data_IF_999536958268
#
_entry.id   IF_999536958268
#
_cell.length_a   1.000
_cell.length_b   1.000
_cell.length_c   1.000
_cell.angle_alpha   90.00
_cell.angle_beta   90.00
_cell.angle_gamma   90.00
#
_symmetry.space_group_name_H-M   'P 1'
#
loop_
_entity.id
_entity.type
_entity.pdbx_description
1 polymer ?
#
# COMPACT_ATOMS: atom_id res chain seq x y z
N UNK A 1 3.01 1.80 5.14
CA UNK A 1 1.86 0.91 5.97
C UNK A 1 3.49 1.44 7.16
N UNK A 2 2.87 1.39 8.77
CA UNK A 2 3.49 1.37 9.64
C UNK A 2 2.80 0.73 11.06
N UNK A 3 3.44 0.37 11.75
CA UNK A 3 3.13 -0.21 13.14
C UNK A 3 3.71 0.48 13.99
N UNK A 4 2.87 0.57 15.42
CA UNK A 4 3.41 1.17 16.87
C UNK A 4 3.10 -0.30 17.77
N UNK A 5 4.12 -0.13 18.41
CA UNK A 5 4.02 -1.26 20.01
C UNK A 5 3.54 -0.36 21.43
N UNK A 6 2.75 -1.06 21.59
CA UNK A 6 2.54 -0.34 23.07
C UNK A 6 3.33 -1.57 24.10
N UNK A 7 4.64 -0.62 24.54
CA UNK A 7 5.06 -1.62 25.86
C UNK A 7 4.49 -1.84 27.15
N UNK A 8 4.69 -3.20 28.22
CA UNK A 8 3.81 -3.04 29.09
C UNK A 8 4.94 -2.18 30.66
N UNK A 9 5.94 -1.26 30.09
CA UNK A 9 6.87 -0.85 30.75
C UNK A 9 7.11 0.74 30.07
N UNK A 10 6.90 1.44 30.77
CA UNK A 10 7.26 3.38 30.22
C UNK A 10 8.36 3.16 29.89
N UNK A 11 9.58 2.87 29.02
CA UNK A 11 10.60 2.79 28.25
C UNK A 11 10.83 2.72 26.72
N UNK A 12 10.17 2.14 26.55
CA UNK A 12 10.71 2.13 24.98
C UNK A 12 9.57 1.50 23.98
N UNK A 13 9.31 2.58 22.62
CA UNK A 13 8.36 2.47 21.72
C UNK A 13 9.01 2.71 20.55
N UNK A 14 8.55 1.49 19.93
CA UNK A 14 8.83 1.10 18.23
C UNK A 14 7.91 1.20 17.32
N UNK A 15 8.35 1.96 16.19
CA UNK A 15 7.47 2.49 15.18
C UNK A 15 8.21 1.60 13.78
N UNK A 16 7.56 0.71 13.52
CA UNK A 16 8.30 -0.37 11.87
C UNK A 16 7.43 0.44 11.02
N UNK A 17 8.39 1.30 9.94
CA UNK A 17 7.94 1.28 8.53
C UNK A 17 8.05 0.31 7.76
N UNK A 18 7.52 0.66 6.43
CA UNK A 18 8.20 -0.71 5.51
C UNK A 18 9.56 -0.22 4.97
N UNK A 19 10.04 1.07 5.28
CA UNK A 19 11.37 0.74 4.31
C UNK A 19 12.28 1.11 6.04
N UNK A 20 11.78 2.00 6.70
CA UNK A 20 12.73 2.52 8.01
C UNK A 20 11.94 2.00 9.28
N UNK A 21 12.84 1.39 10.19
CA UNK A 21 12.49 1.00 11.70
C UNK A 21 13.25 2.41 12.30
N UNK A 22 12.31 2.99 13.66
CA UNK A 22 12.45 3.63 14.47
C UNK A 22 12.58 3.12 15.83
N UNK A 23 13.13 3.21 16.71
CA UNK A 23 12.76 2.49 18.07
C UNK A 23 13.30 4.16 18.91
N UNK A 24 12.56 4.25 20.22
CA UNK A 24 12.92 5.54 21.19
C UNK A 24 13.36 4.66 22.34
N UNK A 25 14.24 5.47 23.04
CA UNK A 25 15.06 4.73 23.84
C UNK A 25 14.74 5.38 25.63
N UNK A 26 13.89 6.66 25.12
CA UNK A 26 13.51 7.85 25.55
C UNK A 26 12.56 8.63 24.99
N UNK A 27 12.26 9.59 26.08
CA UNK A 27 12.28 11.29 25.62
C UNK A 27 13.11 11.74 24.42
N UNK A 28 12.47 12.19 23.58
CA UNK A 28 13.02 12.84 22.71
C UNK A 28 14.65 12.12 21.81
N UNK A 29 14.71 11.08 22.38
CA UNK A 29 15.09 10.29 21.90
C UNK A 29 14.93 9.19 20.39
N UNK A 30 15.21 9.69 20.01
CA UNK A 30 14.94 8.36 18.11
C UNK A 30 15.82 8.13 17.65
N UNK A 31 16.34 6.57 17.47
CA UNK A 31 17.16 5.93 17.13
C UNK A 31 16.25 5.16 15.61
N UNK A 32 17.02 5.70 14.51
CA UNK A 32 15.92 5.19 13.05
C UNK A 32 17.26 4.60 12.24
N UNK A 33 16.57 3.16 12.02
CA UNK A 33 17.54 2.67 11.14
C UNK A 33 16.76 1.84 9.63
N UNK A 34 17.77 1.96 8.42
CA UNK A 34 16.89 1.04 7.72
C UNK A 34 16.91 0.32 7.06
N UNK A 35 16.48 -0.86 8.24
CA UNK A 35 16.82 -2.15 8.64
C UNK A 35 18.34 -2.74 8.44
N UNK A 36 18.95 -2.75 9.50
CA UNK A 36 20.51 -2.99 9.45
C UNK A 36 20.79 -4.77 8.94
N UNK A 37 19.57 -5.13 8.80
CA UNK A 37 19.94 -6.54 7.79
C UNK A 37 19.88 -6.22 5.94
N UNK A 38 20.56 -6.96 5.51
CA UNK A 38 20.40 -7.11 3.92
C UNK A 38 19.40 -7.34 3.39
N UNK A 39 19.27 -7.07 2.01
CA UNK A 39 17.37 -6.95 1.32
C UNK A 39 17.44 -8.43 1.46
N UNK A 40 17.69 -9.36 1.37
CA UNK A 40 17.93 -11.16 1.30
C UNK A 40 17.75 -11.54 2.45
N UNK A 41 17.34 -10.85 3.29
CA UNK A 41 17.62 -11.44 5.12
C UNK A 41 15.81 -11.11 5.72
N UNK A 42 14.62 -9.95 4.63
CA UNK A 42 14.00 -9.99 5.21
C UNK A 42 13.02 -10.75 4.92
N UNK A 43 11.73 -11.07 5.66
CA UNK A 43 10.70 -11.77 5.39
C UNK A 43 10.07 -12.12 4.04
N UNK A 44 9.69 -13.23 3.46
CA UNK A 44 9.26 -13.38 1.83
C UNK A 44 7.90 -12.00 1.66
N UNK A 45 7.13 -12.10 2.74
CA UNK A 45 6.02 -11.04 3.19
C UNK A 45 6.44 -9.42 2.66
N UNK A 46 7.23 -9.03 3.47
CA UNK A 46 7.98 -7.75 3.49
C UNK A 46 8.06 -7.11 2.26
N UNK A 47 8.98 -7.92 1.47
CA UNK A 47 9.34 -8.15 0.08
C UNK A 47 7.97 -7.99 -1.01
N UNK A 48 7.15 -8.68 -1.04
CA UNK A 48 6.21 -8.67 -1.28
C UNK A 48 5.39 -7.37 -1.39
N UNK A 49 5.22 -6.87 0.10
CA UNK A 49 4.50 -5.86 0.62
C UNK A 49 5.21 -4.78 -0.67
N UNK A 50 6.81 -4.20 -0.13
CA UNK A 50 7.48 -3.39 -0.74
C UNK A 50 7.12 -3.42 -2.62
N UNK A 51 6.77 -4.59 -3.65
CA UNK A 51 7.23 -5.01 -4.45
C UNK A 51 5.61 -4.34 -4.92
N UNK A 52 5.10 -4.53 -4.59
CA UNK A 52 3.05 -4.23 -4.27
C UNK A 52 2.86 -2.86 -4.60
N UNK A 53 3.31 -2.20 -3.39
CA UNK A 53 3.47 -0.77 -3.00
C UNK A 53 3.81 -0.01 -4.10
N UNK A 54 5.34 -0.76 -4.58
CA UNK A 54 6.33 0.07 -5.83
C UNK A 54 5.59 0.09 -7.30
N UNK A 55 4.55 -0.89 -7.35
CA UNK A 55 3.86 -1.11 -8.37
C UNK A 55 2.51 -0.44 -8.50
N UNK A 56 1.76 -0.31 -7.29
CA UNK A 56 1.19 0.84 -7.35
C UNK A 56 1.60 2.25 -7.20
N UNK A 57 2.43 2.71 -6.74
CA UNK A 57 2.80 4.04 -7.01
C UNK A 57 3.20 4.32 -8.39
N UNK A 58 4.24 3.26 -9.02
CA UNK A 58 4.32 3.70 -10.47
C UNK A 58 2.73 3.71 -11.24
N UNK A 59 2.26 2.86 -11.54
CA UNK A 59 1.10 3.15 -11.82
C UNK A 59 -0.05 3.88 -11.66
N UNK A 60 -0.14 4.77 -10.91
CA UNK A 60 -0.64 5.52 -10.08
C UNK A 60 -0.54 7.08 -11.03
N UNK A 61 1.60 7.27 -11.20
CA UNK A 61 1.74 7.98 -11.52
C UNK A 61 1.87 8.20 -13.63
N UNK A 62 1.67 6.64 -14.19
CA UNK A 62 1.73 6.64 -15.28
C UNK A 62 0.12 7.02 -15.76
N UNK A 63 -0.87 7.20 -15.06
CA UNK A 63 -1.85 7.38 -14.69
C UNK A 63 -2.02 9.14 -14.97
N UNK A 64 -1.27 9.52 -13.97
CA UNK A 64 -1.44 11.06 -13.44
C UNK A 64 -0.47 11.79 -15.04
N UNK A 65 0.38 10.81 -15.89
CA UNK A 65 0.75 11.74 -16.91
C UNK A 65 -0.04 11.31 -17.60
N UNK A 66 -0.93 10.09 -18.51
CA UNK A 66 -1.98 9.94 -19.24
C UNK A 66 -3.35 11.06 -19.22
N UNK A 67 -3.44 11.20 -18.18
CA UNK A 67 -4.54 12.03 -17.59
C UNK A 67 -4.37 13.65 -17.99
N UNK A 68 -2.84 14.12 -17.67
CA UNK A 68 -2.57 15.17 -18.00
C UNK A 68 -2.67 15.30 -19.76
N UNK A 69 -2.18 14.57 -20.51
CA UNK A 69 -2.47 14.33 -21.83
C UNK A 69 -3.83 14.20 -22.27
N UNK A 70 -4.78 13.57 -21.70
CA UNK A 70 -6.37 12.99 -22.24
C UNK A 70 -6.87 14.09 -21.70
N UNK A 71 -6.71 15.05 -21.07
CA UNK A 71 -7.33 16.23 -20.76
C UNK A 71 -7.44 17.11 -21.87
N UNK A 72 -8.84 18.00 -22.11
CA UNK A 72 -9.25 18.84 -22.98
C UNK A 72 -8.53 20.38 -23.16
N UNK A 73 -7.74 20.73 -22.19
CA UNK A 73 -6.34 21.99 -21.92
C UNK A 73 -6.01 21.96 -22.60
N UNK A 74 -5.50 20.14 -22.65
CA UNK A 74 -3.78 20.07 -23.29
C UNK A 74 -4.09 20.19 -25.25
N UNK A 75 -3.18 20.55 -25.82
CA UNK A 75 -3.33 20.50 -27.03
C UNK A 75 -2.51 19.34 -27.88
N UNK A 76 -2.31 18.23 -26.91
CA UNK A 76 -2.18 17.07 -27.72
C UNK A 76 -3.06 16.52 -28.65
N UNK A 77 -3.02 15.93 -29.97
CA UNK A 77 -4.34 15.11 -30.31
C UNK A 77 -5.17 16.41 -30.69
N UNK A 78 -4.86 17.16 -31.07
CA UNK A 78 -6.42 17.88 -31.53
C UNK A 78 -6.84 17.42 -33.19
N UNK A 79 -6.52 16.62 -33.81
CA UNK A 79 -7.10 16.14 -34.51
C UNK A 79 -7.80 14.97 -34.62
N UNK A 80 -7.73 14.07 -33.44
CA UNK A 80 -8.25 12.75 -33.09
C UNK A 80 -8.84 12.69 -32.01
N UNK A 81 -10.56 13.75 -31.51
CA UNK A 81 -10.79 13.58 -30.52
C UNK A 81 -11.01 11.74 -29.75
N UNK A 82 -11.33 11.41 -30.67
CA UNK A 82 -12.08 9.84 -30.22
C UNK A 82 -10.27 9.01 -29.73
N UNK A 83 -9.06 9.16 -30.01
CA UNK A 83 -7.97 8.89 -28.97
C UNK A 83 -7.89 9.64 -28.25
N UNK A 84 -7.63 10.54 -27.46
CA UNK A 84 -8.13 11.31 -25.98
C UNK A 84 -8.96 10.34 -25.36
N UNK A 85 -10.22 10.63 -25.83
CA UNK A 85 -11.09 9.45 -24.98
C UNK A 85 -10.53 8.28 -24.41
N UNK A 86 -10.29 7.56 -25.94
CA UNK A 86 -9.52 5.72 -25.41
C UNK A 86 -8.29 6.10 -24.50
N UNK A 87 -7.57 7.06 -24.55
CA UNK A 87 -6.08 7.00 -23.60
C UNK A 87 -6.70 7.20 -22.08
N UNK A 88 -7.97 8.22 -21.95
CA UNK A 88 -8.45 8.71 -20.68
C UNK A 88 -9.45 7.46 -20.41
N UNK A 89 -10.08 6.23 -20.80
CA UNK A 89 -10.63 5.06 -20.57
C UNK A 89 -9.14 4.09 -20.40
N UNK A 90 -8.39 4.02 -20.76
CA UNK A 90 -6.60 3.74 -20.32
C UNK A 90 -6.66 4.02 -19.30
N UNK A 91 -5.98 5.17 -19.30
CA UNK A 91 -5.91 5.54 -17.91
C UNK A 91 -6.69 5.26 -16.22
N UNK A 92 -8.08 5.16 -16.47
CA UNK A 92 -9.11 4.57 -15.85
C UNK A 92 -8.84 3.61 -15.01
N UNK A 93 -8.31 2.44 -16.64
CA UNK A 93 -8.19 1.18 -16.15
C UNK A 93 -6.83 0.89 -15.32
N UNK A 94 -6.09 1.49 -15.60
CA UNK A 94 -4.46 1.49 -15.11
C UNK A 94 -4.85 1.93 -13.77
N UNK A 95 -5.48 2.86 -13.22
CA UNK A 95 -5.47 3.78 -11.98
C UNK A 95 -6.37 2.45 -11.20
N UNK A 96 -7.74 1.64 -11.41
CA UNK A 96 -8.06 0.84 -10.73
C UNK A 96 -7.01 0.00 -10.35
N UNK A 97 -6.93 -0.79 -11.45
CA UNK A 97 -5.53 -1.87 -11.31
C UNK A 97 -4.14 -1.29 -9.74
N UNK A 98 -3.98 0.01 -9.93
CA UNK A 98 -3.17 0.15 -8.84
C UNK A 98 -3.92 0.26 -7.65
N UNK A 99 -4.84 0.77 -7.72
CA UNK A 99 -5.97 1.16 -6.38
C UNK A 99 -5.99 -0.21 -5.94
N UNK A 100 -6.46 -0.96 -6.73
CA UNK A 100 -7.02 -2.44 -5.98
C UNK A 100 -5.75 -3.24 -5.65
N UNK A 101 -4.24 -3.20 -6.07
CA UNK A 101 -3.23 -3.51 -5.70
C UNK A 101 -2.80 -2.67 -4.04
N UNK A 102 -2.96 -1.69 -4.06
CA UNK A 102 -2.69 -0.72 -2.80
C UNK A 102 -3.28 -1.17 -1.72
N UNK A 103 -5.18 -1.45 -1.94
CA UNK A 103 -5.86 -2.06 -1.17
C UNK A 103 -5.52 -3.62 -0.95
N UNK A 104 -5.03 -4.44 -1.26
CA UNK A 104 -4.59 -5.58 -1.49
C UNK A 104 -3.41 -6.02 -0.76
N UNK A 105 -2.81 -5.02 -0.71
CA UNK A 105 -1.55 -5.45 0.16
C UNK A 105 -1.52 -4.26 1.54
N UNK A 106 -2.73 -3.49 1.57
CA UNK A 106 -2.77 -2.82 3.00
C UNK A 106 -3.63 -3.89 3.90
N UNK A 107 -4.61 -4.67 3.19
CA UNK A 107 -5.47 -5.40 3.60
C UNK A 107 -4.55 -6.54 4.13
N UNK A 108 -3.81 -7.33 3.43
CA UNK A 108 -3.35 -8.33 3.66
C UNK A 108 -1.97 -7.95 5.19
N UNK A 109 -1.63 -6.49 5.02
CA UNK A 109 -0.82 -6.35 5.92
C UNK A 109 -1.72 -5.99 7.31
N UNK A 110 -3.07 -5.20 7.42
CA UNK A 110 -3.47 -5.45 8.15
C UNK A 110 -3.84 -6.70 8.94
N UNK A 111 -4.00 -7.80 8.21
CA UNK A 111 -4.63 -9.34 8.71
C UNK A 111 -3.23 -10.08 9.12
N UNK A 112 -2.06 -9.54 8.69
CA UNK A 112 -0.76 -10.11 9.01
C UNK A 112 -1.37 -9.87 10.92
N UNK A 113 -0.98 -8.21 11.05
CA UNK A 113 -1.12 -7.70 12.30
C UNK A 113 -2.20 -8.06 13.29
N UNK A 114 -3.53 -8.33 13.06
CA UNK A 114 -4.44 -9.03 13.58
C UNK A 114 -3.89 -9.92 14.29
N UNK A 115 -3.88 -10.87 13.30
CA UNK A 115 -2.98 -12.51 13.48
C UNK A 115 -2.14 -12.31 14.30
N UNK A 116 -1.20 -11.70 14.48
CA UNK A 116 -0.10 -11.44 15.25
C UNK A 116 -0.35 -10.77 16.83
N UNK A 117 -1.32 -9.92 16.94
CA UNK A 117 -1.84 -9.57 18.12
C UNK A 117 -2.84 -10.81 19.03
N UNK A 118 -3.94 -11.16 17.99
CA UNK A 118 -4.86 -12.35 18.73
C UNK A 118 -3.89 -13.47 19.06
N UNK A 119 -2.03 -14.35 18.88
CA UNK A 119 -1.74 -15.04 19.19
C UNK A 119 -2.41 -16.58 19.05
N UNK A 120 -2.99 -16.66 17.37
CA UNK A 120 -3.51 -17.57 17.06
C UNK A 120 -2.61 -18.26 15.87
N UNK A 121 -1.90 -19.95 16.07
CA UNK A 121 -1.03 -20.53 15.61
C UNK A 121 -2.15 -20.51 14.16
N UNK A 122 -3.17 -19.70 13.41
CA UNK A 122 -3.41 -20.09 12.22
C UNK A 122 -2.70 -19.51 10.85
N UNK A 123 -1.88 -19.72 10.70
CA UNK A 123 -1.58 -19.76 9.60
C UNK A 123 -1.44 -20.88 8.84
N UNK A 124 -2.85 -21.58 9.13
CA UNK A 124 -2.80 -23.00 7.93
C UNK A 124 -4.31 -22.64 7.43
N UNK A 125 -4.57 -22.01 7.43
CA UNK A 125 -5.90 -22.09 6.40
C UNK A 125 -6.28 -20.58 5.84
N UNK A 126 -5.41 -19.84 5.10
CA UNK A 126 -6.59 -18.44 4.02
C UNK A 126 -5.09 -18.23 2.78
N UNK A 127 -5.96 -17.12 2.59
CA UNK A 127 -4.62 -16.67 1.26
C UNK A 127 -3.40 -16.25 1.93
N UNK A 128 -3.17 -16.22 3.30
CA UNK A 128 -2.65 -15.68 3.88
C UNK A 128 -0.78 -16.33 3.99
N UNK A 129 -1.19 -17.89 4.24
CA UNK A 129 -0.69 -18.90 3.85
C UNK A 129 0.28 -19.18 2.54
N UNK A 130 -0.48 -18.47 1.52
CA UNK A 130 0.38 -18.62 0.20
C UNK A 130 1.63 -17.55 0.17
N UNK A 131 1.89 -16.80 1.20
CA UNK A 131 2.74 -15.66 0.94
C UNK A 131 3.66 -15.75 2.52
N UNK A 132 3.27 -16.29 3.63
CA UNK A 132 3.43 -16.41 4.57
C UNK A 132 4.16 -17.59 5.04
N UNK A 133 5.50 -17.33 4.92
CA UNK A 133 6.57 -18.28 5.33
C UNK A 133 6.34 -18.13 6.84
N UNK A 134 6.65 -19.90 7.18
CA UNK A 134 6.45 -19.64 9.18
C UNK A 134 7.61 -19.26 9.91
N UNK A 135 6.81 -17.90 10.51
CA UNK A 135 7.26 -17.31 11.32
C UNK A 135 7.56 -17.95 12.84
N UNK A 136 8.94 -18.74 13.18
CA UNK A 136 8.75 -19.07 14.60
C UNK A 136 8.97 -17.25 15.54
N UNK A 137 7.62 -17.34 16.36
CA UNK A 137 8.06 -15.97 17.33
C UNK A 137 7.88 -16.60 17.94
N UNK A 138 8.52 -16.05 19.53
CA UNK A 138 8.05 -16.30 20.63
C UNK A 138 7.04 -15.39 21.05
N UNK A 139 6.31 -15.79 21.84
CA UNK A 139 4.67 -15.21 21.85
C UNK A 139 4.71 -14.42 22.96
N UNK A 140 5.83 -13.58 23.70
CA UNK A 140 5.40 -12.56 24.69
C UNK A 140 5.76 -11.49 25.37
N UNK A 141 6.31 -10.54 24.10
CA UNK A 141 6.85 -9.28 24.40
C UNK A 141 6.72 -8.17 24.17
N UNK A 142 6.36 -8.40 22.54
CA UNK A 142 6.07 -7.01 22.00
C UNK A 142 4.37 -7.18 20.94
N UNK A 143 3.50 -6.36 21.24
CA UNK A 143 2.29 -6.05 20.64
C UNK A 143 2.11 -4.94 19.48
N UNK A 144 1.85 -5.22 18.39
CA UNK A 144 2.09 -4.61 17.33
C UNK A 144 0.43 -3.86 16.89
N UNK A 145 0.32 -2.43 16.92
CA UNK A 145 -1.43 -1.60 16.75
C UNK A 145 -1.14 -1.05 15.14
N UNK A 146 -2.45 -0.53 14.92
CA UNK A 146 -2.02 -0.32 13.38
C UNK A 146 -1.96 1.12 13.27
N UNK A 147 -0.89 0.98 13.02
CA UNK A 147 -0.14 2.71 12.28
C UNK A 147 -1.19 3.15 11.42
N UNK A 148 -1.10 4.62 11.52
CA UNK A 148 -1.79 5.70 10.73
C UNK A 148 -1.71 5.51 9.34
N UNK A 149 -0.52 5.13 8.79
CA UNK A 149 -0.38 5.11 7.65
C UNK A 149 -1.26 4.04 6.61
N UNK A 150 -1.55 2.96 7.83
CA UNK A 150 -2.35 2.30 7.13
C UNK A 150 -3.97 2.42 6.50
N UNK A 151 -4.47 3.48 7.25
CA UNK A 151 -5.77 3.81 7.44
C UNK A 151 -5.48 4.79 6.37
N UNK A 152 -4.51 5.50 5.91
CA UNK A 152 -4.49 6.47 5.28
C UNK A 152 -4.42 5.58 3.85
N UNK A 153 -3.99 4.35 3.87
CA UNK A 153 -3.88 3.69 2.57
C UNK A 153 -4.91 3.07 2.33
N UNK A 154 -6.07 2.75 2.62
CA UNK A 154 -7.37 2.49 2.77
C UNK A 154 -7.84 3.10 2.28
N UNK A 155 -8.39 4.79 2.81
CA UNK A 155 -8.54 5.96 2.69
C UNK A 155 -8.47 6.62 0.83
N UNK A 156 -6.92 6.52 0.36
CA UNK A 156 -6.07 6.62 -0.97
C UNK A 156 -6.60 5.43 -1.65
N UNK A 157 -6.75 4.49 -1.43
CA UNK A 157 -7.40 3.30 -2.40
C UNK A 157 -8.55 3.41 -2.51
N UNK A 158 -9.65 3.96 -1.76
CA UNK A 158 -11.11 4.10 -2.10
C UNK A 158 -11.04 5.21 -3.04
N UNK A 159 -10.46 6.36 -2.37
CA UNK A 159 -10.74 7.64 -3.07
C UNK A 159 -9.68 7.40 -4.68
N UNK A 160 -8.68 6.50 -4.97
CA UNK A 160 -8.70 6.18 -6.39
C UNK A 160 -9.69 5.64 -7.24
N UNK A 161 -10.37 4.75 -6.53
CA UNK A 161 -11.49 3.67 -7.22
C UNK A 161 -12.52 4.61 -7.64
N UNK A 162 -13.05 5.29 -6.71
CA UNK A 162 -14.14 6.65 -6.63
C UNK A 162 -13.78 7.15 -7.80
N UNK A 163 -12.44 7.51 -8.03
CA UNK A 163 -11.55 8.51 -8.97
C UNK A 163 -11.89 7.67 -10.66
N UNK A 164 -11.53 6.48 -10.48
CA UNK A 164 -11.22 5.67 -11.75
C UNK A 164 -12.79 5.54 -12.28
N UNK A 165 -13.71 5.14 -11.40
CA UNK A 165 -14.83 4.57 -11.90
C UNK A 165 -15.66 6.12 -12.59
N UNK A 166 -15.61 7.14 -11.78
CA UNK A 166 -15.91 8.38 -12.35
C UNK A 166 -15.33 8.99 -13.54
N UNK A 167 -13.82 8.83 -13.94
CA UNK A 167 -13.32 9.05 -15.01
C UNK A 167 -13.92 7.89 -16.16
N UNK A 168 -14.17 6.35 -15.86
CA UNK A 168 -14.65 5.78 -16.92
C UNK A 168 -16.20 6.12 -17.17
N UNK A 169 -16.86 6.63 -16.50
CA UNK A 169 -18.13 6.73 -16.15
C UNK A 169 -18.70 8.18 -17.39
N UNK A 170 -17.67 9.17 -16.89
CA UNK A 170 -18.07 10.66 -17.21
C UNK A 170 -17.34 10.69 -18.42
N UNK A 171 -16.26 9.97 -18.98
CA UNK A 171 -15.47 9.87 -20.55
C UNK A 171 -16.19 8.59 -21.01
N UNK A 172 -17.07 8.56 -20.65
CA UNK A 172 -17.56 6.92 -21.09
C UNK A 172 -18.27 6.70 -22.95
N UNK A 173 -19.17 8.30 -22.99
CA UNK A 173 -20.05 7.91 -23.53
C UNK A 173 -20.37 9.41 -24.54
N UNK A 174 -19.16 9.77 -25.53
CA UNK A 174 -19.26 10.61 -26.84
C UNK A 174 -18.50 10.55 -27.77
N UNK A 175 -19.00 9.25 -28.68
CA UNK A 175 -18.81 8.89 -29.78
C UNK A 175 -19.89 9.41 -30.26
N UNK A 176 -20.27 10.37 -30.58
CA UNK A 176 -21.69 10.93 -32.25
C UNK A 176 -20.76 11.75 -32.36
#
# INVERSE_FOLDING_TARGET
MNDVTSPPNMGEYTFKGIWVQCSSAGVGMFSCDNFMRPVFSLSAMAIMQRSFIIFSVTGCAVTLALMIVGMECTKFYLRDPSKKVFMMKIAALVLELSAFCLLLVASIYAASLAQQFNNSMFYSSGLGSLFGGRANYDVDLIRYEFGACLYVAWIVSFCEIVLGILIYVNRGFQVN
#
